data_IF_384912318971
#
_entry.id   IF_384912318971
#
_cell.length_a   1.000
_cell.length_b   1.000
_cell.length_c   1.000
_cell.angle_alpha   90.00
_cell.angle_beta   90.00
_cell.angle_gamma   90.00
#
_symmetry.space_group_name_H-M   'P 1'
#
loop_
_entity.id
_entity.type
_entity.pdbx_description
1 polymer ?
#
# COMPACT_ATOMS: atom_id res chain seq x y z
N UNK A 1 3.26 11.81 0.90
CA UNK A 1 3.12 10.97 -0.61
C UNK A 1 4.63 10.46 -1.03
N UNK A 2 5.21 11.58 -1.88
CA UNK A 2 6.60 11.03 -2.85
C UNK A 2 7.51 10.58 -2.23
N UNK A 3 7.88 10.45 -0.93
CA UNK A 3 8.72 9.34 -0.21
C UNK A 3 7.96 8.23 -0.39
N UNK A 4 6.99 8.02 -0.14
CA UNK A 4 6.70 6.99 0.12
C UNK A 4 6.14 5.62 -1.72
N UNK A 5 5.69 6.65 -2.47
CA UNK A 5 6.00 6.53 -4.08
C UNK A 5 7.54 5.86 -4.51
N UNK A 6 8.28 6.58 -3.75
CA UNK A 6 10.07 5.94 -3.82
C UNK A 6 10.19 4.68 -3.31
N UNK A 7 9.98 4.81 -2.22
CA UNK A 7 10.01 3.49 -1.35
C UNK A 7 9.63 2.38 -1.95
N UNK A 8 8.33 2.19 -2.39
CA UNK A 8 7.49 1.35 -3.30
C UNK A 8 8.19 1.01 -4.65
N UNK A 9 8.27 1.78 -5.07
CA UNK A 9 8.95 1.72 -6.58
C UNK A 9 10.48 0.80 -6.44
N UNK A 10 11.16 1.32 -5.62
CA UNK A 10 12.52 0.19 -5.63
C UNK A 10 11.88 -0.86 -4.86
N UNK A 11 11.16 -0.99 -4.42
CA UNK A 11 10.49 -2.78 -3.69
C UNK A 11 10.35 -3.37 -5.52
N UNK A 12 10.85 -3.71 -6.17
CA UNK A 12 11.66 -4.27 -7.20
C UNK A 12 10.31 -5.11 -7.81
N UNK A 13 10.05 -6.16 -6.67
CA UNK A 13 9.01 -7.04 -6.84
C UNK A 13 7.89 -6.75 -6.65
N UNK A 14 7.73 -5.81 -6.41
CA UNK A 14 6.08 -5.46 -5.91
C UNK A 14 6.21 -4.33 -7.41
N UNK A 15 6.89 -3.55 -7.60
CA UNK A 15 6.79 -2.84 -9.35
C UNK A 15 6.31 -3.89 -10.06
N UNK A 16 7.34 -4.74 -10.59
CA UNK A 16 7.25 -6.13 -11.25
C UNK A 16 5.41 -6.59 -11.23
N UNK A 17 5.54 -6.75 -9.82
CA UNK A 17 3.79 -7.25 -9.72
C UNK A 17 2.35 -6.54 -10.09
N UNK A 18 3.10 -4.67 -10.32
CA UNK A 18 2.22 -3.77 -10.43
C UNK A 18 2.05 -3.56 -12.00
N UNK A 19 2.82 -3.69 -13.01
CA UNK A 19 3.09 -3.79 -13.99
C UNK A 19 2.47 -5.13 -14.61
N UNK A 20 2.09 -5.98 -14.06
CA UNK A 20 1.44 -6.94 -14.57
C UNK A 20 -0.30 -6.97 -14.36
N UNK A 21 -0.57 -6.44 -13.92
CA UNK A 21 -2.08 -5.67 -13.15
C UNK A 21 -2.85 -5.49 -14.66
N UNK A 22 -3.84 -6.28 -14.46
CA UNK A 22 -4.80 -6.08 -16.08
C UNK A 22 -5.13 -4.90 -15.83
N UNK A 23 -5.07 -3.68 -16.33
CA UNK A 23 -5.89 -2.34 -16.20
C UNK A 23 -6.33 -1.60 -17.44
N UNK A 24 -6.55 -2.65 -18.63
CA UNK A 24 -6.59 -2.23 -19.90
C UNK A 24 -8.11 -1.85 -19.85
N UNK A 25 -9.01 -2.31 -19.32
CA UNK A 25 -9.97 -1.35 -18.91
C UNK A 25 -11.02 -0.90 -18.47
N UNK A 26 -9.73 0.18 -17.47
CA UNK A 26 -9.71 0.25 -16.49
C UNK A 26 -10.37 2.09 -16.55
N UNK A 27 -10.52 3.02 -15.79
CA UNK A 27 -11.09 3.90 -16.18
C UNK A 27 -9.86 4.96 -15.96
N UNK A 28 -9.31 5.65 -17.06
CA UNK A 28 -7.88 6.38 -16.69
C UNK A 28 -8.20 7.37 -15.32
N UNK A 29 -9.12 8.07 -15.11
CA UNK A 29 -9.25 9.02 -13.94
C UNK A 29 -9.63 8.07 -12.65
N UNK A 30 -9.69 7.11 -12.64
CA UNK A 30 -10.35 6.36 -11.29
C UNK A 30 -9.56 5.32 -10.89
N UNK A 31 -8.85 4.53 -11.52
CA UNK A 31 -8.23 3.40 -10.97
C UNK A 31 -6.48 4.14 -10.74
N UNK A 32 -6.59 3.29 -9.26
CA UNK A 32 -5.01 3.68 -8.44
C UNK A 32 -4.17 2.99 -9.49
N UNK A 33 -4.44 1.35 -9.51
CA UNK A 33 -3.96 0.69 -10.30
C UNK A 33 -3.44 0.83 -11.54
N UNK A 34 -4.00 1.49 -12.60
CA UNK A 34 -3.16 2.25 -13.69
C UNK A 34 -2.62 3.51 -13.97
N UNK A 35 -3.15 4.40 -12.64
CA UNK A 35 -2.24 5.52 -12.01
C UNK A 35 -0.95 5.35 -11.59
N UNK A 36 -0.87 4.41 -10.42
CA UNK A 36 0.31 3.46 -10.17
C UNK A 36 1.73 3.11 -11.40
N UNK A 37 1.13 2.20 -12.08
CA UNK A 37 1.15 2.21 -13.49
C UNK A 37 2.46 2.87 -13.55
N UNK A 38 1.29 4.14 -13.95
CA UNK A 38 1.71 5.24 -14.86
C UNK A 38 3.41 5.73 -14.35
N UNK A 39 2.82 6.56 -13.06
CA UNK A 39 4.16 6.58 -12.11
C UNK A 39 4.88 5.62 -12.08
N UNK A 40 5.04 4.58 -11.57
CA UNK A 40 6.26 3.97 -11.49
C UNK A 40 6.93 3.64 -13.37
N UNK A 41 6.22 3.74 -14.06
CA UNK A 41 6.84 3.82 -15.65
C UNK A 41 7.42 5.43 -15.81
N UNK A 42 6.97 6.28 -15.94
CA UNK A 42 7.50 7.43 -15.59
C UNK A 42 9.04 7.43 -14.82
N UNK A 43 8.77 7.04 -13.47
CA UNK A 43 10.14 7.28 -12.65
C UNK A 43 11.24 6.02 -13.34
N UNK A 44 10.98 5.35 -14.50
CA UNK A 44 11.91 4.36 -14.73
C UNK A 44 12.42 4.99 -16.44
N UNK A 45 11.67 5.63 -16.88
CA UNK A 45 11.93 5.74 -18.57
C UNK A 45 11.97 7.49 -18.28
N UNK A 46 11.67 8.62 -17.77
CA UNK A 46 11.45 9.67 -17.31
C UNK A 46 12.87 10.66 -17.05
N UNK A 47 13.26 11.31 -17.57
CA UNK A 47 14.42 12.13 -17.38
C UNK A 47 13.89 13.76 -16.54
N UNK A 48 12.80 13.42 -16.45
CA UNK A 48 11.98 14.68 -16.04
C UNK A 48 11.22 14.70 -14.51
N UNK A 49 11.02 15.31 -13.51
CA UNK A 49 10.29 14.74 -12.70
C UNK A 49 8.68 14.44 -12.38
N UNK A 50 8.36 13.54 -11.80
CA UNK A 50 7.07 12.57 -12.55
C UNK A 50 5.85 13.34 -12.00
N UNK A 51 5.07 13.81 -12.05
CA UNK A 51 3.90 14.66 -11.54
C UNK A 51 3.04 13.37 -11.12
N UNK A 52 2.42 13.71 -9.74
CA UNK A 52 1.42 12.66 -9.51
C UNK A 52 -0.12 12.74 -9.29
N UNK A 53 -0.37 14.36 -9.99
CA UNK A 53 -1.54 14.48 -9.92
C UNK A 53 -2.83 13.58 -10.32
N UNK A 54 -2.72 12.68 -11.45
CA UNK A 54 -3.58 11.49 -11.66
C UNK A 54 -3.72 10.26 -10.72
N UNK A 55 -2.61 10.38 -10.04
CA UNK A 55 -2.85 9.37 -8.40
C UNK A 55 -3.46 9.93 -7.35
N UNK A 56 -3.38 11.00 -7.02
CA UNK A 56 -4.36 11.78 -6.45
C UNK A 56 -5.59 11.76 -6.69
N UNK A 57 -5.96 12.47 -7.62
CA UNK A 57 -7.07 11.97 -8.47
C UNK A 57 -7.96 10.70 -8.42
N UNK A 58 -7.04 9.37 -8.66
CA UNK A 58 -7.69 8.49 -8.44
C UNK A 58 -7.54 7.50 -6.84
N UNK A 59 -7.62 8.44 -5.93
CA UNK A 59 -8.17 8.50 -4.51
C UNK A 59 -9.47 9.22 -4.33
N UNK A 60 -9.74 10.06 -5.60
CA UNK A 60 -10.68 10.98 -5.46
C UNK A 60 -10.60 12.43 -4.02
N UNK A 61 -8.83 12.27 -4.10
CA UNK A 61 -8.34 13.79 -3.45
C UNK A 61 -8.74 14.62 -5.04
N UNK A 62 -9.66 15.91 -4.35
CA UNK A 62 -9.35 17.25 -4.88
C UNK A 62 -8.32 18.06 -4.70
N UNK A 63 -8.29 19.30 -5.65
CA UNK A 63 -6.23 19.77 -5.18
C UNK A 63 -6.72 20.46 -4.60
N UNK A 64 -7.65 20.45 -3.27
CA UNK A 64 -7.35 21.03 -2.07
C UNK A 64 -7.24 20.06 -0.70
N UNK A 65 -7.19 18.84 -1.19
CA UNK A 65 -7.58 17.51 -0.49
C UNK A 65 -5.92 17.27 -0.58
N UNK A 66 -4.96 17.39 -1.23
CA UNK A 66 -3.53 17.49 -1.84
C UNK A 66 -2.96 18.15 -0.96
N UNK A 67 -3.09 19.34 -0.23
CA UNK A 67 -1.97 20.37 0.61
C UNK A 67 -2.76 19.89 2.30
N UNK A 68 -3.95 18.79 2.62
CA UNK A 68 -4.13 18.27 3.70
C UNK A 68 -3.06 17.07 3.99
N UNK A 69 -1.89 17.50 5.02
CA UNK A 69 -0.96 16.34 5.75
C UNK A 69 -1.61 14.94 5.82
N UNK A 70 -1.75 14.21 5.05
CA UNK A 70 -2.13 12.83 5.39
C UNK A 70 -0.89 12.19 6.01
N UNK A 71 -1.24 11.06 7.05
CA UNK A 71 -0.47 10.49 7.68
C UNK A 71 0.17 9.25 6.63
N UNK A 72 1.47 9.00 6.70
CA UNK A 72 2.03 8.69 5.76
C UNK A 72 1.92 7.02 6.22
N UNK A 73 1.39 6.35 7.12
CA UNK A 73 0.96 4.88 7.09
C UNK A 73 -0.79 4.84 7.03
N UNK A 74 -1.57 5.85 7.10
CA UNK A 74 -2.31 5.72 6.73
C UNK A 74 -2.67 5.56 5.11
N UNK A 75 -1.91 6.71 4.55
CA UNK A 75 -1.62 6.30 2.89
C UNK A 75 -0.97 5.54 2.42
N UNK A 76 -0.25 4.81 2.84
CA UNK A 76 0.35 3.52 2.97
C UNK A 76 -0.76 1.98 2.78
N UNK A 77 -1.15 2.34 4.22
CA UNK A 77 -2.64 1.19 4.00
C UNK A 77 -3.59 0.87 2.77
N UNK A 78 -4.22 2.33 2.71
CA UNK A 78 -5.13 2.31 1.94
C UNK A 78 -4.68 2.01 0.48
N UNK A 79 -3.56 2.74 -0.03
CA UNK A 79 -2.21 1.70 -1.06
C UNK A 79 -2.58 0.78 -1.29
N UNK A 80 -2.17 0.06 -0.27
CA UNK A 80 -1.85 -1.46 0.17
C UNK A 80 -3.13 -2.38 -0.42
N UNK A 81 -4.30 -1.80 0.51
CA UNK A 81 -5.57 -2.68 0.45
C UNK A 81 -6.09 -2.26 -0.75
N UNK A 82 -5.75 -0.97 -1.67
CA UNK A 82 -6.93 -1.43 -3.09
C UNK A 82 -5.94 -2.03 -3.91
N UNK A 83 -4.10 -1.61 -3.81
CA UNK A 83 -3.44 -3.25 -4.68
C UNK A 83 -3.96 -4.10 -4.65
N UNK A 84 -4.04 -4.80 -3.04
CA UNK A 84 -4.12 -6.34 -3.06
C UNK A 84 -5.52 -6.44 -3.48
N UNK A 85 -6.84 -5.70 -3.57
CA UNK A 85 -7.82 -6.04 -3.78
C UNK A 85 -8.00 -6.14 -5.49
N UNK A 86 -7.40 -5.32 -6.02
CA UNK A 86 -7.31 -5.14 -7.75
C UNK A 86 -6.72 -6.16 -7.96
N UNK A 87 -5.68 -6.62 -7.69
CA UNK A 87 -4.28 -7.87 -7.49
C UNK A 87 -5.46 -9.11 -7.58
N UNK A 88 -6.76 -9.66 -6.76
CA UNK A 88 -6.99 -10.70 -6.25
C UNK A 88 -7.76 -11.04 -7.91
N UNK A 89 -7.76 -12.40 -8.20
CA UNK A 89 -8.54 -12.86 -9.08
C UNK A 89 -7.54 -12.48 -10.73
N UNK A 90 -6.20 -12.25 -10.49
CA UNK A 90 -5.10 -12.00 -11.40
C UNK A 90 -3.82 -12.69 -10.90
N UNK A 91 -3.14 -12.64 -12.15
CA UNK A 91 -1.80 -13.24 -12.32
C UNK A 91 -0.98 -13.44 -10.89
N UNK A 92 -1.29 -11.64 -10.25
CA UNK A 92 -0.16 -11.50 -9.19
C UNK A 92 -1.18 -11.48 -7.69
N UNK A 93 -1.81 -11.86 -7.87
CA UNK A 93 -2.43 -12.11 -6.83
C UNK A 93 -1.54 -12.50 -5.54
N UNK A 94 -2.02 -12.05 -3.94
CA UNK A 94 -0.86 -12.42 -2.82
C UNK A 94 -0.27 -11.39 -2.76
N UNK A 95 0.50 -11.17 -3.64
CA UNK A 95 1.85 -10.15 -4.19
C UNK A 95 1.87 -9.38 -2.77
N UNK A 96 0.99 -8.88 -2.70
CA UNK A 96 0.97 -7.90 -1.03
C UNK A 96 0.93 -8.27 -0.04
N UNK A 97 0.45 -9.29 0.68
CA UNK A 97 0.00 -10.12 1.37
C UNK A 97 1.47 -10.47 1.60
N UNK A 98 2.00 -11.52 0.64
CA UNK A 98 3.31 -12.01 0.44
C UNK A 98 4.78 -11.14 0.86
N UNK A 99 4.81 -9.85 0.59
CA UNK A 99 5.84 -8.96 0.42
C UNK A 99 5.71 -7.98 1.75
N UNK A 100 4.44 -7.65 2.74
CA UNK A 100 4.41 -7.04 3.65
C UNK A 100 3.98 -7.28 5.35
N UNK A 101 3.00 -8.76 5.29
CA UNK A 101 2.34 -9.42 6.00
C UNK A 101 2.83 -10.20 6.97
N UNK A 102 3.00 -9.86 8.03
CA UNK A 102 3.60 -10.75 9.19
C UNK A 102 1.80 -11.48 10.02
N UNK A 103 2.44 -12.02 11.25
CA UNK A 103 1.56 -12.49 12.03
C UNK A 103 2.31 -12.03 13.37
N UNK A 104 1.55 -11.53 14.21
CA UNK A 104 1.40 -11.27 15.36
C UNK A 104 0.52 -12.04 16.62
N UNK A 105 1.17 -13.15 17.45
CA UNK A 105 0.31 -12.95 18.59
C UNK A 105 0.01 -12.24 19.95
N UNK A 106 -1.04 -12.41 20.48
CA UNK A 106 -1.67 -11.41 21.12
C UNK A 106 -1.89 -12.74 22.34
N UNK A 107 -1.39 -13.09 23.34
CA UNK A 107 -1.48 -13.18 24.46
C UNK A 107 -1.84 -13.02 25.85
N UNK A 108 -2.66 -13.47 26.86
CA UNK A 108 -3.28 -13.10 27.75
C UNK A 108 -3.56 -14.44 29.13
N UNK A 109 -2.80 -14.32 29.85
CA UNK A 109 -2.38 -15.47 31.15
C UNK A 109 -3.45 -14.86 32.34
N UNK A 110 -3.96 -15.39 32.89
CA UNK A 110 -4.30 -14.86 34.38
C UNK A 110 -3.51 -15.58 35.28
N UNK A 111 -2.51 -15.00 36.13
CA UNK A 111 -2.07 -15.22 37.42
C UNK A 111 -2.24 -15.96 38.34
N UNK A 112 -3.50 -15.85 38.96
CA UNK A 112 -3.73 -16.72 39.75
C UNK A 112 -4.85 -18.15 39.57
N UNK A 113 -5.04 -17.74 38.07
CA UNK A 113 -6.14 -19.15 37.55
C UNK A 113 -5.56 -19.93 36.42
N UNK A 114 -5.39 -21.04 36.20
CA UNK A 114 -5.27 -21.32 34.84
C UNK A 114 -5.89 -20.97 33.96
N UNK A 115 -6.33 -19.92 33.56
CA UNK A 115 -6.91 -19.63 32.43
C UNK A 115 -5.72 -18.75 31.02
N UNK A 116 -5.78 -18.93 30.11
CA UNK A 116 -4.98 -18.50 29.03
C UNK A 116 -5.85 -17.94 27.58
N UNK A 117 -5.64 -17.40 26.73
CA UNK A 117 -6.41 -16.81 25.95
C UNK A 117 -5.03 -16.38 24.65
N UNK A 118 -5.26 -16.80 23.48
CA UNK A 118 -4.33 -16.18 22.30
C UNK A 118 -5.22 -16.23 21.32
N UNK A 119 -4.34 -14.97 20.44
CA UNK A 119 -5.19 -14.32 19.20
C UNK A 119 -4.16 -13.81 18.48
N UNK A 120 -4.30 -14.74 17.07
CA UNK A 120 -3.54 -14.29 16.40
C UNK A 120 -3.96 -13.87 15.45
N UNK A 121 -3.24 -12.36 14.97
CA UNK A 121 -3.75 -11.12 14.25
C UNK A 121 -2.48 -11.53 12.94
N UNK A 122 -3.19 -10.40 11.82
CA UNK A 122 -2.00 -10.24 10.70
C UNK A 122 -1.37 -8.56 10.95
N UNK A 123 -0.65 -7.90 10.58
CA UNK A 123 0.04 -6.65 10.62
C UNK A 123 0.51 -6.90 9.57
N UNK A 124 0.90 -4.93 8.55
CA UNK A 124 1.52 -4.72 7.39
C UNK A 124 2.65 -3.89 8.07
N UNK A 125 2.80 -3.09 8.82
CA UNK A 125 3.22 -2.14 9.65
C UNK A 125 3.14 -2.53 11.24
N UNK A 126 4.40 -1.83 11.90
CA UNK A 126 4.95 -1.92 13.50
C UNK A 126 4.83 -0.99 14.11
N UNK A 127 4.11 -0.16 15.08
CA UNK A 127 3.76 1.29 15.33
C UNK A 127 5.29 0.88 16.50
N UNK A 128 6.11 1.88 16.73
CA UNK A 128 6.98 2.22 17.55
C UNK A 128 7.49 3.28 18.21
N UNK A 129 6.88 2.89 19.89
CA UNK A 129 6.91 4.17 20.75
C UNK A 129 7.84 4.69 20.70
N UNK A 130 8.12 5.94 20.70
CA UNK A 130 9.35 7.04 20.90
C UNK A 130 9.93 7.35 22.01
N UNK A 131 8.67 8.01 22.77
CA UNK A 131 9.09 8.58 24.28
C UNK A 131 9.64 7.53 25.07
N UNK A 132 10.78 8.09 25.31
CA UNK A 132 11.56 7.38 26.34
C UNK A 132 11.36 8.32 28.22
#
# INVERSE_FOLDING_TARGET
>A
MNSLLQTLYFTNQLRKAVYKMPTESDDSTRSVALALQRVFYELQFSDKPVGTKKLTKSFGWETLDSFMQHDVQEFLRVLLDKLESKMKGTCVEGTVPRLFEGKMTSYIKCKNVNVSSTRVETFYDIQLNIKG
#
